data_IF_220740352756
#
_entry.id   IF_220740352756
#
_cell.length_a   1.000
_cell.length_b   1.000
_cell.length_c   1.000
_cell.angle_alpha   90.00
_cell.angle_beta   90.00
_cell.angle_gamma   90.00
#
_symmetry.space_group_name_H-M   'P 1'
#
loop_
_entity.id
_entity.type
_entity.pdbx_description
1 polymer ?
#
# COMPACT_ATOMS: atom_id res chain seq x y z
N UNK A 1 34.11 -17.75 9.82
CA UNK A 1 33.03 -16.76 10.72
C UNK A 1 32.01 -16.53 10.02
N UNK A 2 30.71 -17.20 10.26
CA UNK A 2 29.68 -17.12 9.78
C UNK A 2 29.42 -15.55 10.37
N UNK A 3 28.76 -14.70 9.09
CA UNK A 3 27.95 -13.60 10.02
C UNK A 3 26.78 -13.24 10.84
N UNK A 4 26.78 -12.86 12.12
CA UNK A 4 25.82 -13.60 13.11
C UNK A 4 24.33 -13.39 12.50
N UNK A 5 23.95 -14.47 12.61
CA UNK A 5 22.75 -15.17 11.54
C UNK A 5 21.20 -14.50 12.18
N UNK A 6 20.79 -13.54 11.03
CA UNK A 6 19.30 -12.93 11.11
C UNK A 6 18.78 -14.12 11.43
N UNK A 7 17.82 -13.76 12.49
CA UNK A 7 17.14 -14.97 12.89
C UNK A 7 15.62 -14.37 12.38
N UNK A 8 15.27 -15.06 11.69
CA UNK A 8 14.28 -15.20 11.06
C UNK A 8 13.02 -16.10 12.27
N UNK A 9 11.57 -14.76 12.27
CA UNK A 9 10.77 -15.78 13.32
C UNK A 9 9.45 -16.00 12.26
N UNK A 10 8.76 -16.77 12.74
CA UNK A 10 7.20 -17.06 12.28
C UNK A 10 5.96 -16.15 12.33
N UNK A 11 5.41 -16.00 11.41
CA UNK A 11 4.34 -14.77 11.47
C UNK A 11 3.18 -15.18 12.58
N UNK A 12 2.91 -14.30 12.85
CA UNK A 12 1.70 -14.93 14.51
C UNK A 12 0.80 -13.73 14.59
N UNK A 13 -0.47 -13.83 14.88
CA UNK A 13 -1.48 -13.18 14.93
C UNK A 13 -1.32 -12.46 16.78
N UNK A 14 -2.08 -11.54 16.30
CA UNK A 14 -2.77 -10.74 17.67
C UNK A 14 -3.87 -9.99 17.80
N UNK A 15 -3.78 -9.32 18.98
CA UNK A 15 -5.24 -8.09 18.57
C UNK A 15 -4.87 -7.23 19.68
N UNK A 16 -5.39 -6.40 18.64
CA UNK A 16 -5.58 -4.67 19.81
C UNK A 16 -6.86 -4.21 19.83
N UNK A 17 -6.77 -3.89 21.36
CA UNK A 17 -8.16 -3.40 21.44
C UNK A 17 -8.33 -2.02 20.77
N UNK A 18 -10.02 -1.96 20.30
CA UNK A 18 -10.49 -0.72 19.77
C UNK A 18 -11.42 -0.28 21.43
N UNK A 19 -11.01 0.47 21.59
CA UNK A 19 -11.78 1.51 22.85
C UNK A 19 -12.49 2.01 22.56
N UNK A 20 -13.13 1.80 21.10
CA UNK A 20 -13.91 3.57 20.29
C UNK A 20 -15.36 2.60 19.75
N UNK A 21 -15.35 1.09 20.01
CA UNK A 21 -16.12 0.55 18.92
C UNK A 21 -16.95 -0.76 20.21
N UNK A 22 -17.97 -0.36 20.56
CA UNK A 22 -18.40 -1.99 21.12
C UNK A 22 -18.71 -3.16 21.13
N UNK A 23 -19.21 -2.92 19.51
CA UNK A 23 -19.43 -4.26 19.00
C UNK A 23 -18.05 -5.02 18.40
N UNK A 24 -17.05 -4.42 18.10
CA UNK A 24 -15.54 -4.84 17.55
C UNK A 24 -14.73 -4.45 17.95
N UNK A 25 -14.50 -5.09 19.44
CA UNK A 25 -13.31 -4.61 20.79
C UNK A 25 -12.31 -4.56 20.00
N UNK A 26 -11.77 -5.87 19.07
CA UNK A 26 -10.62 -5.71 18.45
C UNK A 26 -10.15 -5.58 17.25
N UNK A 27 -8.77 -5.55 16.86
CA UNK A 27 -8.25 -5.01 15.48
C UNK A 27 -7.28 -6.73 15.51
N UNK A 28 -7.45 -7.86 14.48
CA UNK A 28 -6.50 -8.64 14.46
C UNK A 28 -5.27 -7.99 13.66
N UNK A 29 -3.88 -8.52 14.04
CA UNK A 29 -3.12 -7.77 13.76
C UNK A 29 -2.02 -9.31 13.03
N UNK A 30 -1.36 -9.08 12.03
CA UNK A 30 -0.82 -10.17 11.32
C UNK A 30 1.02 -9.73 11.99
N UNK A 31 1.58 -10.25 12.83
CA UNK A 31 3.21 -9.45 12.87
C UNK A 31 3.94 -10.52 11.98
N UNK A 32 4.34 -10.06 11.20
CA UNK A 32 5.76 -10.54 10.08
C UNK A 32 6.94 -9.61 10.69
N UNK A 33 7.07 -8.93 11.52
CA UNK A 33 8.17 -8.32 11.66
C UNK A 33 9.55 -9.86 11.80
N UNK A 34 10.32 -9.40 10.93
CA UNK A 34 11.39 -10.87 10.82
C UNK A 34 10.93 -11.99 10.02
N UNK A 35 9.74 -11.86 9.31
CA UNK A 35 9.17 -13.38 8.60
C UNK A 35 10.28 -13.33 7.71
N UNK A 36 9.92 -14.62 6.74
CA UNK A 36 11.34 -14.73 5.62
C UNK A 36 10.49 -13.89 4.09
N UNK A 37 9.28 -13.52 4.21
CA UNK A 37 8.55 -12.93 3.48
C UNK A 37 8.74 -11.43 3.54
N UNK A 38 9.11 -10.92 4.59
CA UNK A 38 9.35 -9.56 4.72
C UNK A 38 10.53 -9.01 3.90
N UNK A 39 11.37 -9.43 3.41
CA UNK A 39 12.35 -9.44 2.98
C UNK A 39 12.17 -9.13 1.52
N UNK A 40 11.04 -9.86 0.77
CA UNK A 40 10.23 -10.20 -0.50
C UNK A 40 9.35 -8.46 -0.74
N UNK A 41 8.39 -8.55 0.71
CA UNK A 41 7.63 -7.47 0.24
C UNK A 41 8.62 -6.08 0.49
N UNK A 42 9.74 -5.98 1.26
CA UNK A 42 10.42 -5.00 0.98
C UNK A 42 10.98 -4.62 -0.22
N UNK A 43 11.32 -5.63 -0.87
CA UNK A 43 12.07 -5.56 -2.23
C UNK A 43 11.45 -5.58 -3.49
N UNK A 44 9.53 -5.98 -2.82
CA UNK A 44 8.69 -5.63 -4.09
C UNK A 44 8.33 -4.25 -3.78
N UNK A 45 8.02 -3.33 -2.98
CA UNK A 45 7.53 -2.18 -2.29
C UNK A 45 9.03 -1.30 -3.45
N UNK A 46 10.51 -1.48 -2.96
CA UNK A 46 11.54 -0.55 -2.84
C UNK A 46 11.29 -0.55 -4.84
N UNK A 47 11.09 -1.48 -5.65
CA UNK A 47 11.35 -1.27 -6.52
C UNK A 47 9.75 -0.74 -7.47
N UNK A 48 8.40 -0.95 -7.17
CA UNK A 48 7.54 -0.79 -7.22
C UNK A 48 6.75 0.56 -6.62
N UNK A 49 7.30 1.20 -5.77
CA UNK A 49 6.82 2.25 -4.74
C UNK A 49 7.00 3.37 -5.42
N UNK A 50 8.21 3.50 -6.43
CA UNK A 50 8.32 4.77 -6.99
C UNK A 50 7.72 4.77 -8.13
N UNK A 51 7.24 3.49 -8.77
CA UNK A 51 6.46 3.75 -10.16
C UNK A 51 5.10 4.34 -9.77
N UNK A 52 4.35 3.45 -8.26
CA UNK A 52 3.15 3.71 -8.11
C UNK A 52 2.95 5.71 -7.37
N UNK A 53 3.93 5.86 -6.82
CA UNK A 53 4.24 7.77 -6.31
C UNK A 53 4.36 8.33 -7.42
N UNK A 54 4.87 7.76 -8.25
CA UNK A 54 5.13 8.90 -9.81
C UNK A 54 3.66 9.17 -10.81
N UNK A 55 3.17 7.73 -10.94
CA UNK A 55 1.88 7.83 -11.54
C UNK A 55 0.35 7.99 -10.66
N UNK A 56 0.80 7.75 -9.79
CA UNK A 56 -0.06 8.24 -8.38
C UNK A 56 -1.00 9.64 -7.94
N UNK A 57 0.64 10.41 -8.26
CA UNK A 57 0.98 11.63 -7.46
C UNK A 57 -0.29 13.01 -7.25
N UNK A 58 -1.09 12.54 -8.41
CA UNK A 58 -2.15 13.55 -8.66
C UNK A 58 -4.03 13.23 -7.93
N UNK A 59 -3.74 12.26 -7.45
CA UNK A 59 -4.70 11.14 -7.01
C UNK A 59 -4.65 10.32 -5.74
N UNK A 60 -3.44 10.18 -5.01
CA UNK A 60 -3.11 9.92 -3.63
C UNK A 60 -2.06 10.39 -3.14
N UNK A 61 -2.43 10.71 -1.86
CA UNK A 61 -2.31 11.23 -0.74
C UNK A 61 -0.72 10.94 0.38
N UNK A 62 -0.02 11.15 0.99
CA UNK A 62 0.78 10.57 1.68
C UNK A 62 0.32 10.22 3.28
N UNK A 63 0.01 11.96 3.28
CA UNK A 63 -0.46 12.04 5.24
C UNK A 63 -1.00 13.57 4.51
N UNK A 64 -1.53 13.89 6.03
CA UNK A 64 -2.35 15.24 6.20
C UNK A 64 -1.56 16.51 5.75
N UNK A 65 0.14 16.48 5.86
CA UNK A 65 0.86 17.40 5.52
C UNK A 65 0.73 17.73 3.98
N UNK A 66 0.95 16.55 3.47
CA UNK A 66 0.91 16.55 1.74
C UNK A 66 -0.74 17.08 0.95
N UNK A 67 -1.84 16.29 1.85
CA UNK A 67 -3.48 17.11 1.70
C UNK A 67 -3.21 18.19 1.74
N UNK A 68 -2.42 19.24 2.92
CA UNK A 68 -2.98 20.46 3.17
C UNK A 68 -1.68 21.72 1.68
N UNK A 69 -0.96 20.55 1.30
CA UNK A 69 0.00 21.54 0.30
C UNK A 69 -0.88 21.42 -0.95
N UNK A 70 -1.43 20.19 -1.29
CA UNK A 70 -2.23 20.00 -2.39
C UNK A 70 -3.24 20.85 -2.40
N UNK A 71 -4.35 21.10 -1.09
CA UNK A 71 -5.69 21.78 -1.08
C UNK A 71 -5.10 23.40 -1.46
N UNK A 72 -3.90 23.73 -0.70
CA UNK A 72 -3.18 25.07 -1.14
C UNK A 72 -3.07 25.19 -2.79
N UNK A 73 -2.36 24.59 -3.83
CA UNK A 73 -2.20 24.64 -5.05
C UNK A 73 -3.93 24.70 -5.35
N UNK A 74 -4.78 23.77 -4.75
CA UNK A 74 -6.35 23.99 -5.81
C UNK A 74 -6.61 25.89 -5.12
N UNK A 75 -6.83 26.08 -4.13
CA UNK A 75 -6.45 27.45 -3.87
C UNK A 75 -6.08 28.58 -4.63
N UNK A 76 -4.63 28.12 -4.98
CA UNK A 76 -3.32 29.38 -5.91
C UNK A 76 -3.78 29.40 -7.22
N UNK A 77 -4.76 28.01 -7.56
CA UNK A 77 -5.20 28.26 -9.12
C UNK A 77 -6.66 28.07 -8.74
N UNK A 78 -7.59 28.85 -8.29
CA UNK A 78 -8.74 29.26 -8.10
C UNK A 78 -10.22 28.17 -8.62
N UNK A 79 -9.43 26.49 -8.30
CA UNK A 79 -9.97 25.50 -8.27
C UNK A 79 -10.71 25.26 -7.48
N UNK A 80 -10.97 26.04 -6.10
CA UNK A 80 -11.92 25.91 -5.15
C UNK A 80 -13.12 26.69 -5.45
N UNK A 81 -14.03 26.51 -5.40
CA UNK A 81 -15.11 27.58 -5.40
C UNK A 81 -15.72 27.55 -4.50
N UNK A 82 -17.12 28.62 -3.93
CA UNK A 82 -18.07 28.72 -3.46
C UNK A 82 -18.60 27.60 -3.16
N UNK A 83 -19.10 26.92 -4.11
CA UNK A 83 -19.67 25.99 -4.55
C UNK A 83 -19.04 23.99 -4.56
N UNK A 84 -17.90 24.15 -3.96
CA UNK A 84 -17.07 23.34 -3.85
C UNK A 84 -17.71 22.40 -2.91
N UNK A 85 -17.66 21.16 -3.01
CA UNK A 85 -18.42 20.29 -1.80
C UNK A 85 -16.96 19.52 -1.52
N UNK A 86 -17.17 18.86 -0.24
CA UNK A 86 -15.89 18.32 0.26
C UNK A 86 -16.69 17.07 0.64
N UNK A 87 -16.18 15.89 0.26
CA UNK A 87 -16.94 14.26 0.55
C UNK A 87 -16.27 13.84 1.14
N UNK A 88 -16.55 12.78 2.40
CA UNK A 88 -15.66 12.08 3.01
C UNK A 88 -16.45 10.32 2.83
N UNK A 89 -15.13 9.52 2.50
CA UNK A 89 -15.51 7.91 2.50
C UNK A 89 -15.19 7.02 3.01
N UNK A 90 -15.38 6.28 3.83
CA UNK A 90 -14.41 5.74 5.06
C UNK A 90 -14.53 3.65 4.30
N UNK A 91 -13.38 3.32 4.08
CA UNK A 91 -13.57 2.16 3.25
C UNK A 91 -13.30 1.34 4.83
N UNK A 92 -14.29 0.33 5.31
CA UNK A 92 -14.28 -0.56 6.22
C UNK A 92 -13.15 -2.05 5.73
N UNK A 93 -12.33 -2.76 6.57
CA UNK A 93 -12.19 -4.03 6.63
C UNK A 93 -11.29 -4.18 5.46
N UNK A 94 -10.42 -2.95 5.01
CA UNK A 94 -9.85 -2.56 3.54
C UNK A 94 -9.06 -4.18 3.24
N UNK A 95 -8.01 -4.44 4.67
CA UNK A 95 -6.96 -5.44 4.26
C UNK A 95 -7.35 -6.72 4.57
N UNK A 96 -8.60 -7.24 4.79
CA UNK A 96 -9.43 -8.23 5.19
C UNK A 96 -9.86 -8.86 4.11
N UNK A 97 -10.97 -7.74 3.16
CA UNK A 97 -11.65 -7.98 2.09
C UNK A 97 -11.33 -7.62 0.56
N UNK A 98 -9.89 -7.21 1.19
CA UNK A 98 -9.06 -7.09 -0.68
C UNK A 98 -9.46 -8.63 -1.26
N UNK A 99 -9.76 -8.73 -2.27
CA UNK A 99 -9.80 -9.89 -3.29
C UNK A 99 -8.34 -10.03 -3.80
N UNK A 100 -7.56 -10.88 -3.34
CA UNK A 100 -6.16 -11.04 -3.81
C UNK A 100 -5.82 -11.58 -4.79
N UNK A 101 -6.88 -12.39 -5.83
CA UNK A 101 -6.06 -12.83 -7.37
C UNK A 101 -6.38 -11.30 -8.21
N UNK A 102 -7.73 -10.70 -7.48
CA UNK A 102 -7.65 -8.90 -8.29
C UNK A 102 -6.95 -8.09 -8.30
N UNK A 103 -6.45 -8.10 -7.09
CA UNK A 103 -5.09 -7.42 -6.56
C UNK A 103 -3.78 -7.65 -7.26
N UNK A 104 -3.55 -8.52 -7.41
CA UNK A 104 -2.45 -9.50 -7.94
C UNK A 104 -2.44 -9.04 -9.11
N UNK A 105 -4.01 -9.10 -10.31
CA UNK A 105 -4.17 -8.87 -11.37
C UNK A 105 -3.75 -6.84 -11.75
N UNK A 106 -4.85 -6.42 -10.74
CA UNK A 106 -4.33 -5.41 -11.27
C UNK A 106 -2.80 -4.53 -10.93
N UNK A 107 -2.06 -5.32 -9.89
CA UNK A 107 -0.57 -5.00 -9.70
C UNK A 107 0.13 -5.12 -11.68
N UNK A 108 -0.23 -5.86 -12.07
CA UNK A 108 0.22 -6.31 -13.72
C UNK A 108 -0.19 -5.45 -14.43
N UNK A 109 -1.85 -5.50 -14.68
CA UNK A 109 -2.53 -4.54 -15.29
C UNK A 109 -2.16 -3.19 -15.21
N UNK A 110 -1.77 -2.68 -13.85
CA UNK A 110 -0.80 -0.99 -13.84
C UNK A 110 0.28 -0.78 -14.13
N UNK A 111 1.20 -2.27 -13.98
CA UNK A 111 2.65 -1.76 -14.72
C UNK A 111 2.24 -1.80 -16.11
N UNK A 112 1.38 -2.61 -16.68
CA UNK A 112 1.30 -3.14 -18.28
C UNK A 112 0.68 -1.58 -18.95
N UNK A 113 0.05 -0.71 -18.58
CA UNK A 113 -0.74 0.55 -18.40
C UNK A 113 0.29 1.38 -18.97
N UNK A 114 1.48 1.72 -17.77
CA UNK A 114 1.97 2.67 -17.80
C UNK A 114 3.29 2.14 -18.37
N UNK A 115 3.45 0.92 -18.99
CA UNK A 115 4.43 0.90 -20.08
C UNK A 115 5.09 0.07 -20.22
N UNK A 116 5.27 -0.61 -18.70
CA UNK A 116 6.44 -1.68 -18.17
C UNK A 116 5.94 -2.80 -19.08
N UNK A 117 7.03 -3.51 -19.20
CA UNK A 117 7.11 -4.65 -19.56
C UNK A 117 8.36 -5.37 -18.94
N UNK A 118 8.72 -5.12 -18.12
CA UNK A 118 10.09 -5.78 -16.92
C UNK A 118 10.23 -4.08 -15.79
N UNK A 119 10.48 -4.65 -14.44
CA UNK A 119 10.71 -3.90 -13.75
C UNK A 119 12.10 -3.88 -13.27
N UNK A 120 13.23 -3.15 -12.93
CA UNK A 120 14.33 -3.16 -12.79
C UNK A 120 15.09 -4.55 -12.97
N UNK A 121 14.39 -4.81 -14.69
CA UNK A 121 15.01 -6.18 -15.25
C UNK A 121 14.06 -7.34 -15.29
N UNK A 122 12.88 -7.64 -13.72
CA UNK A 122 12.34 -8.49 -13.41
C UNK A 122 11.44 -8.26 -14.32
N UNK A 123 10.60 -9.89 -15.07
CA UNK A 123 9.39 -9.61 -15.93
C UNK A 123 8.61 -9.60 -14.95
N UNK A 124 7.25 -8.87 -15.38
CA UNK A 124 6.11 -8.78 -14.82
C UNK A 124 5.08 -10.42 -14.35
N UNK A 125 5.49 -11.59 -14.81
CA UNK A 125 4.91 -12.56 -14.27
C UNK A 125 5.68 -13.02 -12.92
N UNK A 126 7.48 -12.54 -12.68
CA UNK A 126 7.86 -12.99 -12.07
C UNK A 126 7.67 -11.89 -10.60
N UNK A 127 7.78 -10.76 -11.19
CA UNK A 127 6.76 -9.37 -9.74
C UNK A 127 5.36 -10.34 -8.88
N UNK A 128 4.49 -10.77 -10.17
CA UNK A 128 3.34 -11.64 -9.69
C UNK A 128 3.31 -11.90 -8.80
N UNK A 129 4.07 -13.53 -9.71
CA UNK A 129 4.22 -14.93 -8.80
C UNK A 129 5.11 -14.42 -7.09
N UNK A 130 5.94 -13.33 -7.27
CA UNK A 130 6.79 -13.02 -5.76
C UNK A 130 5.39 -12.21 -4.91
N UNK A 131 4.70 -11.67 -5.71
CA UNK A 131 3.45 -10.66 -5.05
C UNK A 131 3.11 -11.24 -4.12
N UNK A 132 2.60 -12.70 -4.71
CA UNK A 132 1.50 -13.66 -4.06
C UNK A 132 1.98 -14.73 -3.18
N UNK A 133 3.50 -14.57 -2.42
CA UNK A 133 3.82 -15.27 -1.54
C UNK A 133 3.49 -15.29 -0.22
#
# INVERSE_FOLDING_TARGET
MMPDGIKYELAHLYFNPKTHKDDIPVRPIENTIMAPTTNISNFLDEIIRPIFDNKCSTTSTINGASLIKKLKQYVERGLLKPTTLFCTFDIRNLYTMLPQEEALNLLVEFLHVHGYKKVKGIPLDAIRKLASI
#
